data_IF_334937626803
#
_entry.id   IF_334937626803
#
_cell.length_a   1.000
_cell.length_b   1.000
_cell.length_c   1.000
_cell.angle_alpha   90.00
_cell.angle_beta   90.00
_cell.angle_gamma   90.00
#
_symmetry.space_group_name_H-M   'P 1'
#
loop_
_entity.id
_entity.type
_entity.pdbx_description
1 polymer ?
#
# COMPACT_ATOMS: atom_id res chain seq x y z
N UNK A 1 -2.52 -19.76 1.49
CA UNK A 1 -1.38 -19.32 0.70
C UNK A 1 -0.11 -18.51 0.87
N UNK A 2 -0.24 -17.22 1.15
CA UNK A 2 0.67 -16.24 1.80
C UNK A 2 1.72 -16.97 2.71
N UNK A 3 1.37 -16.88 4.34
CA UNK A 3 2.18 -17.89 5.07
C UNK A 3 3.12 -19.19 4.02
N UNK A 4 2.59 -20.08 3.07
CA UNK A 4 3.45 -21.15 2.48
C UNK A 4 3.93 -20.42 1.64
N UNK A 5 4.04 -19.60 1.18
CA UNK A 5 4.92 -18.82 0.37
C UNK A 5 6.26 -17.91 1.01
N UNK A 6 6.02 -17.56 2.41
CA UNK A 6 6.73 -16.36 3.01
C UNK A 6 7.97 -18.00 3.25
N UNK A 7 6.96 -18.69 4.29
CA UNK A 7 7.92 -20.39 4.58
C UNK A 7 8.86 -20.54 3.59
N UNK A 8 8.15 -20.87 2.15
CA UNK A 8 9.41 -21.65 1.07
C UNK A 8 10.30 -20.52 0.46
N UNK A 9 9.91 -19.24 0.84
CA UNK A 9 11.26 -17.76 0.55
C UNK A 9 11.82 -17.62 1.15
N UNK A 10 11.81 -18.11 2.39
CA UNK A 10 12.74 -17.58 3.58
C UNK A 10 14.06 -18.97 3.73
N UNK A 11 13.21 -20.09 3.82
CA UNK A 11 14.05 -21.49 3.03
C UNK A 11 14.92 -21.30 1.86
N UNK A 12 14.37 -20.67 0.07
CA UNK A 12 15.05 -20.62 -0.68
C UNK A 12 16.44 -19.52 -0.91
N UNK A 13 15.66 -18.04 0.51
CA UNK A 13 16.91 -17.20 0.47
C UNK A 13 17.87 -17.52 1.47
N UNK A 14 17.21 -18.64 2.16
CA UNK A 14 18.60 -18.60 2.87
C UNK A 14 19.57 -20.12 2.82
N UNK A 15 18.59 -21.01 1.92
CA UNK A 15 19.98 -21.70 1.85
C UNK A 15 20.25 -22.03 -0.29
N UNK A 16 19.52 -21.98 -0.84
CA UNK A 16 19.88 -21.75 -2.32
C UNK A 16 20.24 -20.11 -2.42
N UNK A 17 19.95 -18.82 -2.21
CA UNK A 17 20.46 -17.52 -2.23
C UNK A 17 21.78 -17.37 -1.92
N UNK A 18 21.76 -17.61 -0.07
CA UNK A 18 23.02 -17.55 0.25
C UNK A 18 24.29 -17.86 0.09
N UNK A 19 23.92 -19.49 -0.72
CA UNK A 19 25.32 -20.40 -1.08
C UNK A 19 25.59 -19.96 -2.61
N UNK A 20 25.15 -19.76 -3.39
CA UNK A 20 24.85 -19.26 -5.07
C UNK A 20 25.09 -17.82 -5.68
N UNK A 21 24.66 -16.70 -4.47
CA UNK A 21 24.75 -15.18 -4.57
C UNK A 21 24.94 -14.22 -4.08
N UNK A 22 26.04 -13.75 -3.72
CA UNK A 22 26.59 -13.08 -2.28
C UNK A 22 25.83 -11.66 -2.36
N UNK A 23 24.71 -12.06 -2.71
CA UNK A 23 24.08 -10.33 -2.44
C UNK A 23 23.40 -10.72 -0.60
N UNK A 24 24.50 -10.06 0.38
CA UNK A 24 24.06 -10.18 1.68
C UNK A 24 22.93 -9.92 2.19
N UNK A 25 22.82 -8.26 1.23
CA UNK A 25 21.56 -7.66 1.40
C UNK A 25 19.98 -8.57 1.98
N UNK A 26 19.76 -8.90 0.42
CA UNK A 26 18.21 -9.72 0.16
C UNK A 26 18.39 -10.46 1.74
N UNK A 27 19.80 -11.25 1.77
CA UNK A 27 19.58 -12.33 3.35
C UNK A 27 19.42 -11.62 4.74
N UNK A 28 20.19 -10.55 4.79
CA UNK A 28 20.12 -9.88 5.86
C UNK A 28 18.79 -9.07 6.17
N UNK A 29 18.25 -8.34 5.12
CA UNK A 29 16.95 -7.75 5.54
C UNK A 29 16.09 -9.00 5.74
N UNK A 30 15.57 -9.80 5.06
CA UNK A 30 14.88 -11.05 5.39
C UNK A 30 15.43 -11.62 7.08
N UNK A 31 16.50 -11.99 7.14
CA UNK A 31 16.68 -13.02 8.46
C UNK A 31 16.46 -11.19 9.70
N UNK A 32 16.86 -10.31 9.51
CA UNK A 32 16.22 -9.09 10.65
C UNK A 32 14.89 -8.89 10.19
N UNK A 33 13.32 -8.67 9.08
CA UNK A 33 12.31 -8.21 9.16
C UNK A 33 11.76 -9.20 8.31
N UNK A 34 11.86 -10.63 8.71
CA UNK A 34 10.74 -11.84 8.11
C UNK A 34 9.64 -11.67 8.89
N UNK A 35 10.15 -11.21 10.11
CA UNK A 35 8.71 -11.39 11.57
C UNK A 35 7.53 -10.23 11.16
N UNK A 36 8.04 -8.93 10.46
CA UNK A 36 7.18 -7.58 9.80
C UNK A 36 6.45 -8.43 8.39
N UNK A 37 6.45 -9.63 7.85
CA UNK A 37 5.73 -9.80 7.18
C UNK A 37 5.03 -11.14 7.14
N UNK A 38 5.01 -11.47 8.47
CA UNK A 38 4.21 -12.45 9.32
C UNK A 38 3.48 -11.27 10.20
N UNK A 39 3.50 -10.30 10.45
CA UNK A 39 2.64 -9.51 11.00
C UNK A 39 1.48 -8.30 10.40
N UNK A 40 2.08 -8.39 8.87
CA UNK A 40 1.40 -7.06 7.43
C UNK A 40 2.19 -6.07 8.14
N UNK A 41 3.33 -5.57 8.49
CA UNK A 41 3.65 -4.30 8.87
C UNK A 41 5.20 -4.18 7.86
N UNK A 42 5.21 -4.50 7.37
CA UNK A 42 6.76 -4.69 6.83
C UNK A 42 6.85 -3.46 5.71
N UNK A 43 5.21 -3.30 5.04
CA UNK A 43 5.43 -2.26 3.81
C UNK A 43 5.23 -0.50 4.67
N UNK A 44 5.13 -0.87 6.67
CA UNK A 44 4.86 0.70 6.75
C UNK A 44 6.45 0.57 7.55
N UNK A 45 6.47 -0.14 8.31
CA UNK A 45 8.02 -0.12 8.91
C UNK A 45 9.14 -0.28 8.78
N UNK A 46 9.35 -1.04 7.49
CA UNK A 46 10.78 -1.70 6.87
C UNK A 46 10.58 -1.52 5.26
N UNK A 47 9.70 -0.73 4.70
CA UNK A 47 9.60 -1.04 3.21
C UNK A 47 10.89 -0.91 2.44
N UNK A 48 12.24 -0.39 2.95
CA UNK A 48 13.19 -0.59 1.84
C UNK A 48 14.09 -1.81 2.51
N UNK A 49 13.45 -2.65 3.41
CA UNK A 49 14.30 -3.82 3.79
C UNK A 49 13.22 -5.02 3.90
N UNK A 50 12.02 -5.21 3.31
CA UNK A 50 11.36 -5.87 2.93
C UNK A 50 11.92 -7.61 2.79
N UNK A 51 11.53 -8.38 3.33
CA UNK A 51 12.04 -9.62 2.98
C UNK A 51 11.23 -10.12 2.00
N UNK A 52 9.79 -9.92 1.59
CA UNK A 52 9.05 -10.46 0.68
C UNK A 52 8.42 -9.14 -0.33
N UNK A 53 9.79 -8.28 -0.80
CA UNK A 53 9.61 -6.77 -1.47
C UNK A 53 8.34 -6.97 -2.60
N UNK A 54 8.03 -8.12 -3.38
CA UNK A 54 6.84 -8.38 -4.43
C UNK A 54 5.46 -8.32 -4.03
N UNK A 55 5.29 -8.48 -2.75
CA UNK A 55 3.93 -9.37 -1.85
C UNK A 55 3.32 -8.12 -1.33
N UNK A 56 3.98 -6.55 -1.26
CA UNK A 56 3.72 -5.51 -0.66
C UNK A 56 2.58 -5.43 -0.24
N UNK A 57 1.59 -5.50 -1.56
CA UNK A 57 0.40 -5.09 -1.47
C UNK A 57 -1.12 -6.34 -0.84
N UNK A 58 -0.12 -7.03 -0.27
CA UNK A 58 -1.18 -7.82 0.86
C UNK A 58 -1.09 -7.19 2.24
N UNK A 59 0.02 -6.86 3.17
CA UNK A 59 0.06 -6.08 4.37
C UNK A 59 -0.79 -4.96 4.12
N UNK A 60 -0.89 -4.05 2.84
CA UNK A 60 -1.73 -2.75 2.31
C UNK A 60 -3.20 -3.04 2.43
N UNK A 61 -3.83 -4.04 1.86
CA UNK A 61 -4.81 -4.81 1.81
C UNK A 61 -5.47 -5.17 3.10
N UNK A 62 -4.44 -5.74 3.71
CA UNK A 62 -5.04 -6.28 5.08
C UNK A 62 -5.40 -4.82 6.57
N UNK A 63 -4.43 -4.25 6.45
CA UNK A 63 -4.47 -2.90 6.84
C UNK A 63 -5.80 -2.14 6.63
N UNK A 64 -6.29 -2.34 5.12
CA UNK A 64 -6.84 -1.95 4.88
C UNK A 64 -8.55 -2.25 5.03
N UNK A 65 -8.64 -3.28 5.14
CA UNK A 65 -9.36 -4.12 5.21
C UNK A 65 -9.59 -4.50 6.87
N UNK A 66 -8.79 -4.34 8.05
CA UNK A 66 -9.24 -3.82 9.18
C UNK A 66 -9.63 -2.88 9.57
N UNK A 67 -9.23 -1.62 8.93
CA UNK A 67 -10.64 -0.01 9.10
C UNK A 67 -11.56 0.14 8.71
N UNK A 68 -11.78 -1.37 7.73
CA UNK A 68 -13.40 -1.02 6.93
C UNK A 68 -14.30 -1.17 7.65
N UNK A 69 -14.37 -2.07 9.01
CA UNK A 69 -15.37 -2.32 9.77
C UNK A 69 -15.94 -1.01 9.92
N UNK A 70 -15.40 -0.10 10.96
CA UNK A 70 -14.97 0.56 11.61
C UNK A 70 -16.38 2.19 10.96
N UNK A 71 -15.54 2.28 9.38
CA UNK A 71 -15.90 2.85 8.23
C UNK A 71 -17.72 2.66 7.51
N UNK A 72 -17.76 0.94 7.51
CA UNK A 72 -19.17 0.35 7.41
C UNK A 72 -20.24 0.32 8.52
N UNK A 73 -19.44 0.51 10.10
CA UNK A 73 -20.65 0.36 11.18
C UNK A 73 -21.43 1.66 11.02
N UNK A 74 -20.61 2.65 10.86
CA UNK A 74 -20.71 4.80 10.53
C UNK A 74 -22.12 4.56 9.78
N UNK A 75 -21.87 4.08 8.39
CA UNK A 75 -22.52 4.36 7.07
C UNK A 75 -23.79 3.63 7.25
N UNK A 76 -24.25 2.32 8.14
CA UNK A 76 -25.01 1.37 8.54
C UNK A 76 -26.21 2.15 9.84
N UNK A 77 -24.74 2.52 10.87
CA UNK A 77 -25.56 3.16 11.75
C UNK A 77 -26.46 4.65 11.51
N UNK A 78 -25.44 5.29 10.82
CA UNK A 78 -25.87 6.65 10.65
C UNK A 78 -25.68 7.41 9.66
N UNK A 79 -26.33 7.04 8.42
CA UNK A 79 -25.64 7.14 7.03
C UNK A 79 -25.19 8.88 7.03
N UNK A 80 -25.60 9.89 7.53
CA UNK A 80 -24.95 11.30 7.40
C UNK A 80 -23.50 10.85 7.93
N UNK A 81 -23.68 10.30 9.34
CA UNK A 81 -22.26 10.37 10.10
C UNK A 81 -21.12 9.67 9.29
N UNK A 82 -21.58 7.96 8.96
CA UNK A 82 -20.89 7.53 7.87
C UNK A 82 -20.36 8.37 6.43
N UNK A 83 -21.11 9.13 5.77
CA UNK A 83 -20.71 10.02 4.64
C UNK A 83 -19.59 10.84 5.26
N UNK A 84 -19.82 11.70 6.24
CA UNK A 84 -18.87 12.49 6.64
C UNK A 84 -17.25 11.75 6.93
N UNK A 85 -17.74 10.73 7.86
CA UNK A 85 -16.72 9.65 8.44
C UNK A 85 -16.05 9.29 6.38
N UNK A 86 -16.02 8.88 5.62
CA UNK A 86 -16.01 8.96 4.23
C UNK A 86 -14.85 9.98 3.59
N UNK A 87 -15.65 11.12 4.09
CA UNK A 87 -15.26 12.44 3.04
C UNK A 87 -14.22 13.01 4.10
N UNK A 88 -14.02 12.65 5.72
CA UNK A 88 -12.97 12.89 6.19
C UNK A 88 -11.92 11.80 6.04
N UNK A 89 -12.35 11.28 5.64
CA UNK A 89 -11.25 9.74 5.75
C UNK A 89 -10.39 9.70 4.34
N UNK A 90 -11.08 11.04 3.09
CA UNK A 90 -10.70 10.95 1.79
C UNK A 90 -9.49 12.57 1.59
N UNK A 91 -10.29 13.16 2.36
CA UNK A 91 -8.99 14.79 3.12
C UNK A 91 -7.84 13.90 3.98
N UNK A 92 -8.22 13.20 4.39
CA UNK A 92 -6.86 12.27 5.59
C UNK A 92 -5.73 12.19 4.92
N UNK A 93 -6.06 10.56 3.67
CA UNK A 93 -5.47 9.80 2.98
C UNK A 93 -5.08 10.89 2.08
N UNK A 94 -5.30 12.04 1.23
CA UNK A 94 -5.12 12.81 0.60
C UNK A 94 -4.22 13.95 0.95
N UNK A 95 -4.31 14.28 2.30
CA UNK A 95 -3.48 15.08 3.16
C UNK A 95 -1.50 14.16 3.37
N UNK A 96 -2.02 13.13 3.64
CA UNK A 96 -0.84 12.52 4.70
C UNK A 96 -0.25 12.06 3.23
N UNK A 97 -0.73 12.00 1.68
CA UNK A 97 0.10 11.93 0.19
C UNK A 97 0.81 12.92 0.33
N UNK A 98 0.26 13.78 0.16
CA UNK A 98 0.38 15.06 -0.05
C UNK A 98 1.78 15.43 0.64
N UNK A 99 1.64 15.49 1.99
CA UNK A 99 2.46 15.65 3.02
C UNK A 99 3.78 14.90 2.58
N UNK A 100 3.36 13.78 2.73
CA UNK A 100 4.78 12.51 1.71
C UNK A 100 5.71 13.13 0.63
N UNK A 101 4.73 13.34 -0.18
CA UNK A 101 4.89 14.00 -1.43
C UNK A 101 5.94 14.91 -1.71
N UNK A 102 5.45 16.15 -0.84
CA UNK A 102 6.36 17.14 -0.90
C UNK A 102 7.52 17.11 0.27
N UNK A 103 7.39 16.73 1.45
CA UNK A 103 8.38 16.57 2.59
C UNK A 103 9.56 15.56 1.50
N UNK A 104 9.40 14.95 0.94
CA UNK A 104 10.30 14.04 0.14
C UNK A 104 10.58 14.59 -1.23
N UNK A 105 10.61 16.25 -1.45
CA UNK A 105 11.32 16.95 -2.51
C UNK A 105 10.96 16.21 -3.92
N UNK A 106 9.45 15.42 -4.01
CA UNK A 106 9.60 15.03 -5.44
C UNK A 106 8.78 16.01 -6.28
N UNK A 107 8.12 17.01 -5.53
CA UNK A 107 7.94 18.53 -6.50
C UNK A 107 9.29 19.09 -7.08
N UNK A 108 10.25 18.86 -6.31
CA UNK A 108 11.56 19.38 -7.31
C UNK A 108 11.79 18.47 -8.37
N UNK A 109 11.91 17.27 -8.31
CA UNK A 109 12.17 16.14 -9.52
C UNK A 109 11.37 16.67 -10.56
N UNK A 110 10.27 16.82 -10.38
CA UNK A 110 9.54 16.72 -11.95
C UNK A 110 9.23 18.81 -12.58
N UNK A 111 10.89 19.76 -12.31
CA UNK A 111 11.06 20.99 -12.73
C UNK A 111 11.45 20.68 -13.99
N UNK A 112 11.24 21.17 -14.93
CA UNK A 112 11.81 21.09 -16.66
C UNK A 112 13.19 21.05 -16.45
N UNK A 113 13.90 21.96 -15.69
CA UNK A 113 15.01 22.11 -15.56
C UNK A 113 16.18 20.89 -15.78
N UNK A 114 15.71 19.82 -15.01
CA UNK A 114 16.58 18.31 -14.84
C UNK A 114 16.51 17.64 -16.71
N UNK A 115 16.06 18.24 -17.26
CA UNK A 115 15.95 18.07 -19.07
C UNK A 115 16.97 18.64 -19.88
N UNK A 116 17.61 19.99 -19.47
CA UNK A 116 19.21 20.17 -19.43
C UNK A 116 20.43 19.22 -19.43
N UNK A 117 20.93 18.87 -20.75
CA UNK A 117 22.06 17.99 -20.53
C UNK A 117 22.96 18.70 -20.60
N UNK A 118 23.79 18.73 -19.17
CA UNK A 118 24.48 19.13 -18.42
C UNK A 118 25.42 18.10 -17.36
N UNK A 119 25.68 17.05 -17.94
CA UNK A 119 26.89 16.70 -17.57
C UNK A 119 27.38 16.36 -16.10
N UNK A 120 26.09 16.54 -15.00
CA UNK A 120 26.34 15.69 -14.16
C UNK A 120 25.32 14.93 -13.52
N UNK A 121 25.35 13.85 -13.97
CA UNK A 121 24.90 12.20 -13.44
C UNK A 121 23.53 12.90 -12.72
N UNK A 122 22.60 13.07 -13.27
CA UNK A 122 20.97 13.09 -13.20
C UNK A 122 20.64 12.14 -12.02
N UNK A 123 20.98 12.50 -10.90
CA UNK A 123 20.92 10.99 -9.88
C UNK A 123 19.19 11.04 -9.69
N UNK A 124 19.30 9.48 -10.96
CA UNK A 124 18.04 8.99 -11.22
C UNK A 124 17.57 8.61 -9.90
N UNK A 125 16.70 8.83 -8.98
CA UNK A 125 15.93 8.85 -7.86
C UNK A 125 16.01 7.21 -8.26
N UNK A 126 16.57 6.42 -7.44
CA UNK A 126 16.61 5.09 -7.48
C UNK A 126 15.04 4.57 -7.17
N UNK A 127 14.83 3.86 -8.39
CA UNK A 127 13.41 3.92 -8.52
C UNK A 127 12.78 2.75 -7.30
N UNK A 128 13.46 2.63 -6.29
CA UNK A 128 13.10 1.72 -4.88
C UNK A 128 12.88 2.96 -3.91
N UNK A 129 13.31 4.25 -4.23
CA UNK A 129 12.96 4.86 -2.81
C UNK A 129 11.08 5.79 -3.53
N UNK A 130 11.31 6.16 -4.54
CA UNK A 130 9.89 6.56 -5.03
C UNK A 130 8.98 5.33 -4.39
N UNK A 131 9.49 4.05 -4.94
CA UNK A 131 8.09 2.96 -4.79
C UNK A 131 7.74 3.02 -3.20
N UNK A 132 9.47 2.79 -2.49
CA UNK A 132 8.94 2.44 -1.10
C UNK A 132 7.98 4.12 -0.06
N UNK A 133 8.18 5.09 -0.43
CA UNK A 133 7.72 6.63 -0.25
C UNK A 133 6.37 6.28 -0.67
N UNK A 134 6.05 6.25 -1.79
CA UNK A 134 4.74 6.18 -2.30
C UNK A 134 3.65 5.17 -2.56
N UNK A 135 4.36 4.27 -3.29
CA UNK A 135 3.58 3.35 -3.93
C UNK A 135 3.66 2.20 -2.56
N UNK A 136 4.52 1.65 -1.52
CA UNK A 136 4.23 0.31 -0.57
C UNK A 136 3.17 1.07 0.41
N UNK A 137 3.28 2.78 0.34
CA UNK A 137 2.12 2.59 1.98
C UNK A 137 0.63 2.67 1.64
N UNK A 138 0.14 2.45 2.68
CA UNK A 138 -1.71 1.95 2.42
C UNK A 138 -1.99 3.33 2.05
N UNK A 139 -1.82 4.45 2.46
CA UNK A 139 -2.20 5.85 2.53
C UNK A 139 -2.87 6.29 1.00
N UNK A 140 -1.71 5.81 0.14
CA UNK A 140 -2.33 5.83 -1.49
C UNK A 140 -3.23 5.30 -1.95
N UNK A 141 -3.81 3.86 -1.04
CA UNK A 141 -4.96 2.84 -1.61
C UNK A 141 -6.26 3.36 -1.00
N UNK A 142 -5.99 4.08 0.45
CA UNK A 142 -7.22 4.52 1.15
C UNK A 142 -8.01 5.17 0.42
N UNK A 143 -7.77 5.84 -0.10
CA UNK A 143 -9.02 6.63 -1.58
C UNK A 143 -9.70 5.40 -1.94
N UNK A 144 -9.31 4.87 -2.71
CA UNK A 144 -9.74 3.64 -3.83
C UNK A 144 -11.09 2.71 -2.71
N UNK A 145 -10.37 2.34 -1.83
CA UNK A 145 -10.63 1.18 -0.74
C UNK A 145 -11.86 2.01 0.25
N UNK A 146 -12.13 3.48 0.45
CA UNK A 146 -13.47 4.15 0.78
C UNK A 146 -14.62 4.34 -0.30
N UNK A 147 -14.14 4.39 -1.79
CA UNK A 147 -15.05 4.60 -2.93
C UNK A 147 -15.25 3.21 -2.76
N UNK A 148 -14.91 1.73 -2.98
CA UNK A 148 -15.03 0.46 -2.41
C UNK A 148 -16.36 0.46 -1.34
N UNK A 149 -16.17 1.03 -0.45
CA UNK A 149 -17.48 0.80 0.98
C UNK A 149 -18.21 1.98 0.73
N UNK A 150 -18.08 2.64 0.33
CA UNK A 150 -19.22 3.88 -0.14
C UNK A 150 -20.19 3.34 -1.36
N UNK A 151 -19.32 2.59 -2.52
CA UNK A 151 -20.43 1.39 -3.52
C UNK A 151 -21.21 0.73 -2.82
N UNK A 152 -20.43 -0.06 -1.71
CA UNK A 152 -21.31 -1.41 -1.65
C UNK A 152 -22.26 -0.67 -0.68
N UNK A 153 -22.56 0.29 0.06
CA UNK A 153 -23.22 0.82 1.01
C UNK A 153 -24.43 1.30 -0.14
N UNK A 154 -24.60 2.10 -1.30
CA UNK A 154 -24.72 2.17 -2.13
C UNK A 154 -25.99 1.13 -3.15
N UNK A 155 -25.00 0.58 -3.41
CA UNK A 155 -25.74 -0.94 -3.41
C UNK A 155 -26.68 -1.56 -2.84
N UNK A 156 -25.87 -1.66 -1.63
CA UNK A 156 -27.33 -2.55 -0.39
C UNK A 156 -28.76 -1.41 -0.18
N UNK A 157 -28.21 -0.15 -0.45
CA UNK A 157 -29.75 0.96 -0.11
C UNK A 157 -31.02 1.17 -1.02
N UNK A 158 -29.75 1.29 -2.49
CA UNK A 158 -30.69 1.42 -3.63
C UNK A 158 -31.68 0.19 -3.70
N UNK A 159 -32.88 0.02 -3.86
CA UNK A 159 -33.44 -1.35 -4.36
C UNK A 159 -33.53 -1.79 -5.82
N UNK A 160 -33.04 -1.06 -6.84
CA UNK A 160 -33.08 -1.24 -8.00
C UNK A 160 -31.91 -1.50 -8.40
N UNK A 161 -30.68 -1.37 -7.50
CA UNK A 161 -29.61 -1.93 -8.22
C UNK A 161 -28.94 -3.27 -7.51
N UNK A 162 -29.61 -3.41 -5.93
CA UNK A 162 -30.05 -4.91 -5.67
C UNK A 162 -30.20 -5.82 -7.20
N UNK A 163 -31.91 -5.21 -7.15
CA UNK A 163 -32.64 -6.02 -8.35
C UNK A 163 -31.76 -6.16 -9.66
N UNK A 164 -30.96 -5.46 -9.87
CA UNK A 164 -30.17 -5.41 -11.40
C UNK A 164 -28.95 -6.73 -11.07
N UNK A 165 -28.20 -6.71 -9.91
CA UNK A 165 -27.20 -7.52 -9.40
C UNK A 165 -27.72 -8.82 -9.32
N UNK A 166 -29.17 -9.02 -8.78
CA UNK A 166 -30.01 -10.47 -8.88
C UNK A 166 -30.35 -11.64 -10.09
N UNK A 167 -30.59 -10.30 -11.30
CA UNK A 167 -30.37 -10.81 -12.67
C UNK A 167 -29.42 -11.45 -13.37
N UNK A 168 -28.22 -10.78 -12.84
CA UNK A 168 -26.57 -10.67 -13.54
C UNK A 168 -26.13 -12.00 -13.02
N UNK A 169 -26.53 -12.22 -11.68
CA UNK A 169 -25.80 -13.48 -11.89
C UNK A 169 -27.10 -14.66 -10.78
#
# INVERSE_FOLDING_TARGET
MYYISLYFYIIYVKYLVNDMFYDTSVVSACNSNWILNVLFVSNYISSDQMCMYWSWSIPVLLQLVLIAPAFTILLIKNSRTGLWAIIMGHIMFMVIEFYKFYSNGFVKQFSLDDFAPNDHLVEFVKPHSVANVMHIKPYRYGCYYLNGLLLGYLMETTSDMRKIYDNIY
#
